data_IF_725552625127
#
_entry.id   IF_725552625127
#
_cell.length_a   1.000
_cell.length_b   1.000
_cell.length_c   1.000
_cell.angle_alpha   90.00
_cell.angle_beta   90.00
_cell.angle_gamma   90.00
#
_symmetry.space_group_name_H-M   'P 1'
#
loop_
_entity.id
_entity.type
_entity.pdbx_description
1 polymer ?
#
# COMPACT_ATOMS: atom_id res chain seq x y z
N UNK A 1 26.78 -19.29 17.16
CA UNK A 1 27.64 -18.43 16.58
C UNK A 1 26.75 -17.10 16.29
N UNK A 2 27.88 -15.91 16.50
CA UNK A 2 27.53 -14.85 15.98
C UNK A 2 26.74 -14.11 14.99
N UNK A 3 26.94 -15.33 13.54
CA UNK A 3 26.18 -15.31 12.76
C UNK A 3 24.75 -16.44 12.42
N UNK A 4 24.27 -17.05 13.91
CA UNK A 4 23.23 -18.11 13.80
C UNK A 4 22.06 -17.32 13.51
N UNK A 5 21.90 -16.37 13.31
CA UNK A 5 20.26 -15.55 13.36
C UNK A 5 19.95 -15.46 11.67
N UNK A 6 21.36 -15.56 10.86
CA UNK A 6 21.03 -15.84 9.51
C UNK A 6 20.14 -17.33 8.94
N UNK A 7 20.95 -18.57 10.11
CA UNK A 7 20.76 -19.64 9.45
C UNK A 7 19.12 -19.85 9.88
N UNK A 8 18.61 -19.18 11.02
CA UNK A 8 17.12 -19.50 11.56
C UNK A 8 16.36 -18.31 10.75
N UNK A 9 17.28 -17.03 10.24
CA UNK A 9 16.03 -16.59 9.29
C UNK A 9 15.80 -17.40 7.70
N UNK A 10 16.41 -17.65 7.48
CA UNK A 10 16.61 -18.85 5.84
C UNK A 10 15.70 -19.61 6.25
N UNK A 11 15.97 -20.59 7.74
CA UNK A 11 15.01 -21.91 8.19
C UNK A 11 13.21 -21.22 8.39
N UNK A 12 13.03 -20.04 9.34
CA UNK A 12 12.01 -19.49 9.54
C UNK A 12 10.66 -19.27 8.65
N UNK A 13 12.15 -18.45 6.87
CA UNK A 13 10.85 -17.74 5.83
C UNK A 13 10.67 -19.23 4.99
N UNK A 14 11.11 -20.36 4.81
CA UNK A 14 10.82 -21.23 4.70
C UNK A 14 9.51 -22.07 5.44
N UNK A 15 9.72 -22.15 6.70
CA UNK A 15 9.58 -23.18 7.64
C UNK A 15 7.64 -22.76 7.04
N UNK A 16 7.21 -22.05 6.98
CA UNK A 16 5.38 -21.72 6.83
C UNK A 16 5.13 -22.42 5.70
N UNK A 17 5.79 -22.89 5.11
CA UNK A 17 5.10 -23.80 3.75
C UNK A 17 5.10 -25.22 3.30
N UNK A 18 6.19 -25.32 4.75
CA UNK A 18 6.30 -26.95 5.43
C UNK A 18 5.31 -27.52 6.14
N UNK A 19 5.30 -26.86 7.34
CA UNK A 19 5.05 -26.46 8.93
C UNK A 19 3.48 -27.06 8.49
N UNK A 20 2.43 -28.14 9.15
CA UNK A 20 1.41 -28.45 9.26
C UNK A 20 0.72 -27.30 10.18
N UNK A 21 -0.83 -27.04 9.95
CA UNK A 21 -1.57 -26.26 10.64
C UNK A 21 -1.26 -25.96 12.09
N UNK A 22 -1.14 -27.35 13.16
CA UNK A 22 -0.48 -26.96 14.40
C UNK A 22 0.18 -27.71 14.62
N UNK A 23 1.47 -27.92 13.18
CA UNK A 23 3.09 -28.09 13.29
C UNK A 23 3.61 -27.07 14.29
N UNK A 24 4.34 -28.14 15.34
CA UNK A 24 5.88 -27.19 15.90
C UNK A 24 7.05 -27.11 15.70
N UNK A 25 7.60 -26.39 16.05
CA UNK A 25 9.11 -26.41 15.84
C UNK A 25 9.97 -26.13 17.51
N UNK A 26 10.64 -26.41 17.76
CA UNK A 26 11.72 -27.03 18.73
C UNK A 26 13.22 -26.40 18.03
N UNK A 27 13.55 -24.72 18.46
CA UNK A 27 14.44 -24.52 18.03
C UNK A 27 15.42 -23.75 19.24
N UNK A 28 16.68 -24.79 19.49
CA UNK A 28 17.28 -24.52 20.23
C UNK A 28 19.02 -23.10 19.57
N UNK A 29 18.69 -21.95 20.87
CA UNK A 29 19.86 -21.54 19.88
C UNK A 29 20.63 -20.95 20.98
N UNK A 30 22.16 -20.38 21.03
CA UNK A 30 22.91 -19.62 22.27
C UNK A 30 22.54 -18.65 22.46
N UNK A 31 22.53 -17.66 23.21
CA UNK A 31 23.00 -16.35 23.45
C UNK A 31 24.07 -15.65 22.89
N UNK A 32 24.92 -16.25 22.06
CA UNK A 32 26.17 -15.54 21.05
C UNK A 32 25.06 -15.48 19.75
N UNK A 33 23.47 -15.94 19.54
CA UNK A 33 23.05 -16.40 18.78
C UNK A 33 22.20 -14.04 18.63
N UNK A 34 22.40 -13.50 19.55
CA UNK A 34 21.31 -12.09 19.54
C UNK A 34 19.89 -13.07 19.64
N UNK A 35 19.48 -12.97 21.27
CA UNK A 35 18.15 -13.86 21.04
C UNK A 35 17.16 -12.34 21.10
N UNK A 36 17.60 -11.50 20.93
CA UNK A 36 16.44 -10.30 20.42
C UNK A 36 16.06 -10.14 18.82
N UNK A 37 17.44 -10.34 17.89
CA UNK A 37 17.43 -10.61 16.73
C UNK A 37 16.41 -12.18 16.06
N UNK A 38 16.61 -13.09 17.03
CA UNK A 38 15.94 -14.71 16.78
C UNK A 38 14.11 -14.13 16.96
N UNK A 39 13.88 -13.59 18.14
CA UNK A 39 12.72 -13.07 18.97
C UNK A 39 11.49 -12.29 17.32
N UNK A 40 12.81 -11.20 16.88
CA UNK A 40 12.17 -10.19 15.75
C UNK A 40 12.07 -11.19 14.31
N UNK A 41 12.66 -11.85 14.01
CA UNK A 41 13.13 -13.29 12.31
C UNK A 41 11.92 -14.34 12.51
N UNK A 42 11.58 -14.15 14.43
CA UNK A 42 10.19 -15.25 14.56
C UNK A 42 8.71 -14.58 13.78
N UNK A 43 9.08 -12.80 14.66
CA UNK A 43 8.11 -12.22 14.34
C UNK A 43 7.81 -11.76 13.00
N UNK A 44 8.29 -11.46 12.27
CA UNK A 44 8.96 -11.13 11.26
C UNK A 44 8.21 -12.20 9.92
N UNK A 45 8.11 -13.36 10.61
CA UNK A 45 7.63 -14.67 9.71
C UNK A 45 6.16 -14.67 10.32
N UNK A 46 5.81 -13.54 11.04
CA UNK A 46 4.38 -14.73 11.66
C UNK A 46 3.95 -15.78 12.49
N UNK A 47 5.10 -15.99 13.01
CA UNK A 47 5.33 -17.32 14.16
C UNK A 47 4.92 -16.57 15.48
N UNK A 48 4.16 -17.63 16.21
CA UNK A 48 4.63 -16.88 17.73
C UNK A 48 5.30 -18.40 18.37
N UNK A 49 5.99 -17.86 19.34
CA UNK A 49 6.78 -18.61 20.28
C UNK A 49 6.74 -18.19 21.64
N UNK A 50 7.45 -19.55 22.65
CA UNK A 50 7.45 -19.66 24.16
C UNK A 50 8.57 -20.40 24.12
N UNK A 51 9.60 -19.81 24.61
CA UNK A 51 10.90 -20.13 25.68
C UNK A 51 10.31 -21.15 26.70
N UNK A 52 10.96 -22.51 26.31
CA UNK A 52 10.34 -23.54 27.18
C UNK A 52 11.24 -23.63 28.49
N UNK A 53 12.83 -23.47 28.10
CA UNK A 53 13.77 -24.02 28.99
C UNK A 53 14.92 -23.16 28.70
N UNK A 54 15.60 -22.54 29.20
CA UNK A 54 16.93 -22.38 28.98
C UNK A 54 18.42 -22.71 29.98
N UNK A 55 19.47 -23.42 29.78
CA UNK A 55 20.73 -23.48 30.48
C UNK A 55 21.64 -22.99 30.20
N UNK A 56 22.09 -22.25 31.58
CA UNK A 56 23.68 -21.67 30.80
C UNK A 56 24.87 -22.55 30.81
N UNK A 57 25.74 -23.04 29.99
CA UNK A 57 26.86 -23.83 30.03
C UNK A 57 28.02 -22.90 29.56
N UNK A 58 29.04 -23.15 30.62
CA UNK A 58 30.14 -22.59 30.80
C UNK A 58 29.80 -20.87 30.28
N UNK A 59 30.00 -20.02 29.31
CA UNK A 59 30.29 -18.72 28.83
C UNK A 59 28.93 -18.21 28.07
N UNK A 60 27.88 -19.16 27.64
CA UNK A 60 26.54 -19.33 26.88
C UNK A 60 25.50 -19.58 27.90
N UNK A 61 24.81 -19.06 26.92
CA UNK A 61 22.91 -19.88 27.91
C UNK A 61 22.29 -19.69 26.59
N UNK A 62 22.27 -21.33 26.72
CA UNK A 62 21.02 -21.66 25.51
C UNK A 62 20.04 -21.74 26.13
N UNK A 63 18.98 -21.23 24.78
CA UNK A 63 17.31 -21.60 24.82
C UNK A 63 16.95 -22.72 24.23
N UNK A 64 15.67 -22.87 24.52
CA UNK A 64 14.72 -23.76 23.97
C UNK A 64 14.10 -23.11 23.51
N UNK A 65 13.10 -23.03 22.37
CA UNK A 65 11.93 -22.24 22.05
C UNK A 65 11.05 -23.26 21.64
N UNK A 66 9.64 -23.27 21.57
CA UNK A 66 8.30 -23.52 20.98
C UNK A 66 7.79 -22.46 20.03
N UNK A 67 8.22 -23.05 18.84
CA UNK A 67 7.39 -22.19 17.66
C UNK A 67 6.30 -22.73 17.00
N UNK A 68 5.19 -21.79 16.92
CA UNK A 68 4.00 -22.62 16.16
C UNK A 68 3.53 -20.94 15.42
N UNK A 69 2.70 -21.64 14.43
CA UNK A 69 2.39 -20.63 13.51
C UNK A 69 1.20 -19.59 14.98
N UNK A 70 0.87 -18.24 14.49
CA UNK A 70 0.20 -17.49 15.03
C UNK A 70 -1.14 -17.58 13.93
N UNK A 71 -1.87 -17.46 14.98
CA UNK A 71 -3.16 -17.15 14.39
C UNK A 71 -3.71 -16.47 13.37
N UNK A 72 -2.91 -15.60 12.92
CA UNK A 72 -3.22 -14.80 11.78
C UNK A 72 -2.55 -15.65 10.73
N UNK A 73 -1.30 -16.49 10.68
CA UNK A 73 -0.72 -17.14 9.76
C UNK A 73 -1.48 -18.25 9.60
N UNK A 74 -2.23 -18.89 10.47
CA UNK A 74 -3.25 -20.05 10.38
C UNK A 74 -4.79 -19.24 9.92
N UNK A 75 -4.70 -18.41 9.58
CA UNK A 75 -5.96 -17.79 8.88
C UNK A 75 -5.45 -17.62 6.90
N UNK A 76 -3.90 -17.62 6.92
CA UNK A 76 -3.25 -17.28 5.80
C UNK A 76 -2.85 -18.74 5.08
N UNK A 77 -3.67 -19.70 5.61
CA UNK A 77 -3.20 -21.17 5.28
C UNK A 77 -3.45 -21.11 4.18
N UNK A 78 -4.31 -20.70 2.61
CA UNK A 78 -4.44 -20.49 1.50
C UNK A 78 -2.96 -19.59 0.72
N UNK A 79 -1.93 -18.56 1.48
CA UNK A 79 -1.05 -17.84 0.93
C UNK A 79 -0.02 -18.58 1.85
N UNK A 80 1.05 -18.99 0.19
CA UNK A 80 1.87 -19.34 0.59
C UNK A 80 3.37 -18.37 0.30
N UNK A 81 4.56 -18.83 0.85
CA UNK A 81 6.14 -18.02 0.43
C UNK A 81 5.43 -16.69 1.07
N UNK A 82 4.60 -16.46 2.03
CA UNK A 82 4.49 -14.85 2.72
C UNK A 82 5.91 -14.62 3.39
N UNK A 83 6.41 -13.10 2.98
CA UNK A 83 7.69 -12.49 3.18
C UNK A 83 7.40 -10.69 3.50
N UNK A 84 7.41 -10.41 4.60
CA UNK A 84 7.69 -9.20 5.43
C UNK A 84 8.02 -8.53 3.67
N UNK A 85 7.05 -7.61 3.33
CA UNK A 85 7.19 -6.25 2.21
C UNK A 85 7.99 -5.19 2.40
N UNK A 86 6.71 -4.37 3.57
CA UNK A 86 7.14 -3.10 4.07
C UNK A 86 6.34 -3.21 5.68
N UNK A 87 6.61 -2.31 6.16
CA UNK A 87 6.52 -1.68 7.64
C UNK A 87 5.71 -0.36 7.22
N UNK A 88 4.48 -0.14 7.49
CA UNK A 88 3.86 1.32 7.63
C UNK A 88 3.66 1.72 9.12
N UNK A 89 2.97 2.53 9.13
CA UNK A 89 2.74 3.37 10.70
C UNK A 89 1.93 2.36 11.61
N UNK A 90 0.54 2.07 10.70
CA UNK A 90 -0.81 1.49 11.18
C UNK A 90 -0.93 -0.33 10.26
N UNK A 91 0.33 -0.41 9.59
CA UNK A 91 0.23 -1.75 9.18
C UNK A 91 1.30 -2.37 8.74
N UNK A 92 1.40 -3.97 8.48
CA UNK A 92 2.34 -4.44 7.84
C UNK A 92 2.12 -4.73 7.02
N UNK A 93 2.54 -5.11 5.35
CA UNK A 93 2.24 -5.75 4.02
C UNK A 93 3.53 -6.22 4.33
N UNK A 94 2.58 -7.75 4.12
CA UNK A 94 3.75 -9.19 3.43
C UNK A 94 3.02 -8.96 1.83
N UNK A 95 4.24 -9.67 1.19
CA UNK A 95 4.16 -10.09 -0.28
C UNK A 95 3.92 -11.78 -0.48
N UNK A 96 2.91 -12.37 -1.16
CA UNK A 96 3.30 -14.11 -1.10
C UNK A 96 2.16 -13.94 -2.12
N UNK A 97 1.83 -15.90 -1.93
CA UNK A 97 1.08 -16.41 -3.35
C UNK A 97 -0.08 -16.83 -3.08
N UNK A 98 -1.15 -16.42 -3.63
CA UNK A 98 -2.70 -17.35 -3.73
C UNK A 98 -2.88 -17.59 -5.01
N UNK A 99 -3.37 -18.80 -5.12
CA UNK A 99 -3.88 -19.40 -6.78
C UNK A 99 -2.88 -18.88 -7.71
N UNK A 100 -1.55 -19.14 -7.54
CA UNK A 100 -0.23 -18.81 -8.12
C UNK A 100 -0.41 -17.56 -8.87
N UNK A 101 -0.45 -16.40 -7.83
CA UNK A 101 -0.68 -15.04 -8.45
C UNK A 101 0.28 -14.32 -6.99
N UNK A 102 0.89 -13.79 -7.46
CA UNK A 102 1.93 -12.68 -6.33
C UNK A 102 0.49 -11.87 -5.59
N UNK A 103 0.72 -11.37 -4.73
CA UNK A 103 -0.40 -10.81 -3.84
C UNK A 103 -0.01 -9.76 -2.51
N UNK A 104 -0.15 -8.95 -2.31
CA UNK A 104 0.18 -8.35 -0.87
C UNK A 104 -1.13 -8.86 0.10
N UNK A 105 -0.63 -9.17 1.22
CA UNK A 105 -0.97 -9.27 2.72
C UNK A 105 -0.69 -7.97 3.64
N UNK A 106 -2.17 -7.29 4.23
CA UNK A 106 -2.19 -6.12 4.79
C UNK A 106 -2.65 -6.61 5.62
N UNK A 107 -1.74 -6.53 7.25
CA UNK A 107 -2.57 -7.19 8.60
C UNK A 107 -1.96 -5.49 9.39
N UNK A 108 -2.95 -5.74 10.37
CA UNK A 108 -2.60 -4.67 11.47
C UNK A 108 -1.34 -4.43 12.42
N UNK A 109 -1.14 -3.53 12.37
CA UNK A 109 -0.10 -3.18 13.16
C UNK A 109 -0.49 -3.55 14.83
N UNK A 110 0.03 -4.52 15.18
CA UNK A 110 -0.06 -5.04 16.77
C UNK A 110 -0.06 -3.70 17.68
N UNK A 111 0.97 -2.81 17.06
CA UNK A 111 1.54 -1.70 18.05
C UNK A 111 0.24 -0.13 17.74
N UNK A 112 -0.57 -0.64 16.46
CA UNK A 112 -1.91 0.65 16.24
C UNK A 112 -2.92 0.50 17.33
N UNK A 113 -3.14 1.55 17.91
CA UNK A 113 -4.42 1.65 18.87
C UNK A 113 -5.91 1.87 17.97
N UNK A 114 -5.59 2.08 16.26
CA UNK A 114 -6.87 2.39 15.73
C UNK A 114 -7.60 1.26 15.30
N UNK A 115 -9.02 0.95 15.11
CA UNK A 115 -9.99 -0.22 15.62
C UNK A 115 -10.27 -0.39 13.84
N UNK A 116 -10.65 -1.38 13.47
CA UNK A 116 -11.19 -1.25 12.02
C UNK A 116 -11.18 -1.01 10.48
N UNK A 117 -10.05 -0.45 10.61
CA UNK A 117 -8.99 -0.39 9.44
C UNK A 117 -9.06 -1.07 8.67
N UNK A 118 -8.49 -2.69 8.80
CA UNK A 118 -8.51 -3.33 8.12
C UNK A 118 -10.15 -3.47 7.26
N UNK A 119 -11.12 -3.87 8.48
CA UNK A 119 -12.98 -3.58 7.82
C UNK A 119 -13.13 -2.92 6.91
N UNK A 120 -12.61 -1.52 7.04
CA UNK A 120 -12.65 -0.34 6.32
C UNK A 120 -11.94 -0.46 4.88
N UNK A 121 -10.50 -0.71 4.72
CA UNK A 121 -10.17 -0.79 3.47
C UNK A 121 -10.90 -1.56 3.15
N UNK A 122 -11.32 -3.33 3.12
CA UNK A 122 -11.85 -4.15 2.24
C UNK A 122 -13.15 -4.04 1.81
N UNK A 123 -14.17 -3.40 3.03
CA UNK A 123 -15.56 -2.86 2.42
C UNK A 123 -15.57 -1.50 1.60
N UNK A 124 -14.09 -0.56 1.12
CA UNK A 124 -14.24 0.36 0.49
C UNK A 124 -13.84 -0.75 -0.79
N UNK A 125 -12.73 -1.09 -0.63
CA UNK A 125 -11.88 -2.07 -2.06
C UNK A 125 -13.11 -3.14 -2.48
N UNK A 126 -14.18 -3.66 -1.74
CA UNK A 126 -15.09 -4.16 -2.71
C UNK A 126 -16.10 -3.62 -3.20
N UNK A 127 -16.39 -2.50 -3.20
CA UNK A 127 -17.02 -1.50 -3.48
C UNK A 127 -16.32 -0.66 -4.79
N UNK A 128 -15.05 -0.26 -5.11
CA UNK A 128 -14.45 0.20 -5.70
C UNK A 128 -13.44 -0.36 -7.03
N UNK A 129 -13.80 -1.87 -6.57
CA UNK A 129 -13.27 -2.77 -7.55
C UNK A 129 -14.31 -3.09 -8.92
N UNK A 130 -15.44 -2.74 -8.05
CA UNK A 130 -16.83 -2.90 -9.02
C UNK A 130 -16.60 -2.22 -10.18
N UNK A 131 -15.75 -0.94 -10.04
CA UNK A 131 -15.51 -0.13 -11.10
C UNK A 131 -14.21 -0.35 -11.63
N UNK A 132 -13.67 -1.13 -11.08
CA UNK A 132 -11.75 -1.37 -11.93
C UNK A 132 -11.07 -0.73 -11.12
N UNK A 133 -11.15 -0.03 -9.97
CA UNK A 133 -10.50 1.38 -9.01
C UNK A 133 -9.84 0.47 -8.26
N UNK A 134 -8.35 0.70 -7.83
CA UNK A 134 -7.30 -0.36 -6.46
C UNK A 134 -6.98 -1.69 -6.99
N UNK A 135 -6.38 -2.12 -5.93
CA UNK A 135 -5.95 -3.57 -6.10
C UNK A 135 -7.10 -4.14 -5.95
N UNK A 136 -6.93 -5.73 -6.63
CA UNK A 136 -8.42 -6.78 -7.18
C UNK A 136 -8.17 -7.12 -5.17
N UNK A 137 -9.42 -7.08 -4.73
CA UNK A 137 -9.52 -8.16 -3.67
C UNK A 137 -9.68 -9.27 -3.60
N UNK A 138 -8.97 -10.17 -2.81
CA UNK A 138 -9.06 -11.68 -3.14
C UNK A 138 -9.23 -12.43 -2.31
N UNK A 139 -9.55 -12.14 -0.62
CA UNK A 139 -9.66 -12.56 0.44
C UNK A 139 -9.61 -11.64 1.68
N UNK A 140 -10.16 -11.45 2.64
CA UNK A 140 -10.06 -10.67 3.77
C UNK A 140 -11.04 -10.93 5.02
N UNK A 141 -10.08 -10.93 6.54
CA UNK A 141 -10.83 -11.45 7.45
C UNK A 141 -11.10 -10.28 8.76
N UNK A 142 -11.36 -10.40 10.15
CA UNK A 142 -10.96 -9.07 10.89
C UNK A 142 -9.80 -7.82 10.81
N UNK A 143 -8.67 -8.73 10.65
CA UNK A 143 -7.38 -8.28 10.52
C UNK A 143 -6.09 -8.66 9.86
N UNK A 144 -6.70 -9.05 8.54
CA UNK A 144 -5.89 -9.30 7.52
C UNK A 144 -7.13 -8.85 6.08
N UNK A 145 -6.38 -8.57 5.26
CA UNK A 145 -6.16 -8.53 3.73
C UNK A 145 -5.95 -9.00 2.53
N UNK A 146 -6.28 -9.65 1.66
CA UNK A 146 -4.85 -10.40 0.72
C UNK A 146 -5.87 -9.56 -0.14
N UNK A 147 -5.14 -8.87 -0.96
CA UNK A 147 -5.08 -7.67 -2.23
C UNK A 147 -3.92 -9.00 -3.50
N UNK A 148 -3.75 -8.11 -4.41
CA UNK A 148 -3.11 -7.72 -5.83
C UNK A 148 -2.11 -7.32 -5.38
N UNK A 149 -0.70 -7.41 -5.97
CA UNK A 149 0.05 -6.88 -5.13
C UNK A 149 0.76 -6.15 -6.26
N UNK A 150 0.51 -4.74 -6.49
CA UNK A 150 0.12 -4.01 -7.57
C UNK A 150 2.02 -3.44 -7.93
N UNK A 151 2.72 -3.98 -9.08
CA UNK A 151 3.97 -3.99 -9.11
C UNK A 151 4.17 -2.52 -9.72
N UNK A 152 5.03 -1.41 -9.81
CA UNK A 152 5.02 -0.05 -10.41
C UNK A 152 5.60 0.80 -9.64
N UNK A 153 5.90 1.77 -9.83
CA UNK A 153 6.40 3.03 -8.82
C UNK A 153 5.46 3.35 -8.34
N UNK A 154 6.20 5.03 -7.34
CA UNK A 154 5.50 5.70 -6.69
C UNK A 154 4.93 7.10 -8.07
N UNK A 155 4.10 7.59 -7.67
CA UNK A 155 3.63 8.80 -8.87
C UNK A 155 4.74 9.73 -8.85
N UNK A 156 5.63 10.26 -7.56
CA UNK A 156 6.63 10.83 -8.04
C UNK A 156 7.82 10.12 -8.30
N UNK A 157 8.40 9.32 -8.30
CA UNK A 157 9.42 8.09 -8.77
C UNK A 157 8.87 8.36 -10.27
N UNK A 158 7.78 8.30 -10.75
CA UNK A 158 7.10 7.92 -11.92
C UNK A 158 7.42 9.11 -12.51
N UNK A 159 7.28 10.42 -12.31
CA UNK A 159 6.86 11.67 -12.97
C UNK A 159 8.43 11.93 -13.52
N UNK A 160 9.49 11.69 -12.57
CA UNK A 160 10.66 11.61 -12.43
C UNK A 160 11.88 11.35 -13.62
N UNK A 161 11.19 9.93 -13.93
CA UNK A 161 11.90 8.93 -14.94
C UNK A 161 10.96 8.47 -16.25
N UNK A 162 9.36 10.04 -16.31
CA UNK A 162 8.58 9.57 -17.64
C UNK A 162 8.52 10.71 -18.36
N UNK A 163 8.64 10.26 -19.73
CA UNK A 163 8.05 11.55 -20.57
C UNK A 163 6.99 12.35 -20.37
N UNK A 164 6.70 13.55 -20.89
CA UNK A 164 5.82 14.32 -21.12
C UNK A 164 3.98 13.74 -21.05
N UNK A 165 4.12 12.96 -22.49
CA UNK A 165 3.13 12.18 -22.64
C UNK A 165 2.40 11.02 -21.95
N UNK A 166 3.41 10.40 -21.27
CA UNK A 166 3.00 9.16 -20.10
C UNK A 166 2.80 10.17 -18.56
N UNK A 167 3.12 11.08 -18.18
CA UNK A 167 2.61 11.93 -17.60
C UNK A 167 1.34 12.24 -17.44
N UNK A 168 1.05 12.90 -18.37
CA UNK A 168 -0.15 13.53 -18.50
C UNK A 168 -1.68 12.40 -18.92
N UNK A 169 -1.04 11.18 -19.49
CA UNK A 169 -1.83 9.73 -19.49
C UNK A 169 -1.87 9.14 -18.37
N UNK A 170 -1.51 9.15 -17.67
CA UNK A 170 -1.02 8.97 -16.25
C UNK A 170 -1.94 10.29 -14.86
N UNK A 171 -2.06 11.21 -15.71
CA UNK A 171 -3.03 12.42 -14.54
C UNK A 171 -4.44 12.25 -15.03
N UNK A 172 -4.36 12.00 -16.48
CA UNK A 172 -5.87 11.48 -16.75
C UNK A 172 -6.20 10.43 -16.06
N UNK A 173 -6.10 9.40 -16.28
CA UNK A 173 -6.07 7.82 -15.47
C UNK A 173 -6.69 8.25 -14.13
N UNK A 174 -5.50 8.89 -12.92
CA UNK A 174 -5.73 9.52 -11.70
C UNK A 174 -7.49 10.46 -11.63
N UNK A 175 -7.01 11.09 -12.41
CA UNK A 175 -8.64 12.00 -12.44
C UNK A 175 -9.98 11.01 -12.80
N UNK A 176 -10.08 10.36 -14.00
CA UNK A 176 -10.79 9.35 -14.19
C UNK A 176 -11.68 8.60 -12.68
N UNK A 177 -10.14 8.07 -12.22
CA UNK A 177 -10.60 7.59 -11.22
C UNK A 177 -11.22 8.39 -10.07
N UNK A 178 -11.06 8.89 -9.28
CA UNK A 178 -11.19 10.26 -8.36
C UNK A 178 -12.85 10.53 -8.98
N UNK A 179 -12.89 10.86 -10.17
CA UNK A 179 -14.26 11.25 -10.05
C UNK A 179 -15.45 10.37 -10.09
N UNK A 180 -14.91 8.96 -10.30
CA UNK A 180 -15.74 7.66 -10.13
C UNK A 180 -15.80 7.77 -8.69
N UNK A 181 -15.04 8.33 -7.91
CA UNK A 181 -15.23 7.92 -6.42
C UNK A 181 -15.94 9.12 -5.93
N UNK A 182 -15.72 10.59 -6.50
CA UNK A 182 -16.64 11.58 -6.15
C UNK A 182 -18.00 11.36 -6.22
N UNK A 183 -18.34 10.56 -7.46
CA UNK A 183 -20.06 10.36 -8.15
C UNK A 183 -20.58 9.18 -7.18
N UNK A 184 -19.51 7.97 -6.54
CA UNK A 184 -19.93 7.00 -5.89
C UNK A 184 -20.50 7.98 -4.15
N UNK A 185 -20.21 8.98 -4.06
CA UNK A 185 -19.93 9.66 -2.69
C UNK A 185 -18.48 8.99 -1.86
N UNK A 186 -17.62 8.64 -2.11
CA UNK A 186 -16.55 8.23 -1.84
C UNK A 186 -15.74 9.21 -1.53
N UNK A 187 -15.00 9.28 -0.72
CA UNK A 187 -14.34 10.48 -0.19
C UNK A 187 -12.61 9.40 0.45
N UNK A 188 -11.92 9.38 -0.55
CA UNK A 188 -10.64 8.29 0.41
C UNK A 188 -9.59 8.73 1.28
N UNK A 189 -9.69 10.18 1.08
CA UNK A 189 -8.84 11.25 1.94
C UNK A 189 -7.43 11.16 1.52
N UNK A 190 -6.31 11.88 1.59
CA UNK A 190 -4.99 12.02 1.48
C UNK A 190 -4.97 12.24 -0.39
N UNK A 191 -5.85 12.75 -0.80
CA UNK A 191 -5.01 13.00 -2.43
C UNK A 191 -4.62 14.55 -2.47
N UNK A 192 -4.77 15.28 -1.56
CA UNK A 192 -3.96 16.11 -1.26
C UNK A 192 -2.21 15.57 -1.07
N UNK A 193 -1.75 14.77 -0.75
CA UNK A 193 -0.62 13.86 -0.38
C UNK A 193 -0.73 12.35 -1.04
N UNK A 194 -0.93 12.39 -2.59
CA UNK A 194 -1.23 11.01 -3.15
C UNK A 194 -0.02 10.29 -3.07
N UNK A 195 1.41 10.94 -2.57
CA UNK A 195 3.08 10.06 -2.85
C UNK A 195 2.94 8.79 -2.84
N UNK A 196 2.69 8.15 -1.58
CA UNK A 196 2.51 6.88 -1.08
C UNK A 196 0.65 6.41 -1.86
N UNK A 197 -0.03 6.99 -1.88
CA UNK A 197 -1.06 6.54 -2.58
C UNK A 197 -1.92 5.80 -3.60
N UNK A 198 -0.68 6.52 -4.83
CA UNK A 198 -0.86 6.17 -6.14
C UNK A 198 0.60 5.24 -6.97
N UNK A 199 0.26 3.98 -7.18
CA UNK A 199 1.50 3.68 -7.86
C UNK A 199 1.15 3.77 -9.66
N UNK A 200 2.13 3.38 -10.20
CA UNK A 200 1.55 3.63 -11.92
C UNK A 200 2.26 2.12 -12.03
N UNK A 201 1.95 1.36 -12.52
CA UNK A 201 2.43 -0.04 -13.40
C UNK A 201 3.22 0.49 -14.53
N UNK A 202 4.33 -0.73 -15.05
CA UNK A 202 5.05 -0.94 -16.08
C UNK A 202 4.50 -0.43 -17.33
N UNK A 203 3.12 -0.56 -17.44
CA UNK A 203 2.04 -0.23 -18.65
C UNK A 203 1.59 1.59 -18.41
N UNK A 204 1.86 2.40 -17.63
CA UNK A 204 1.20 3.50 -17.40
C UNK A 204 -0.50 3.71 -16.63
N UNK A 205 -0.58 2.27 -16.12
CA UNK A 205 -2.06 2.18 -15.74
C UNK A 205 -1.53 2.54 -13.94
N UNK A 206 -2.22 3.97 -13.92
CA UNK A 206 -2.10 4.08 -11.98
C UNK A 206 -3.25 3.46 -11.45
N UNK A 207 -2.59 3.00 -10.10
CA UNK A 207 -3.58 2.35 -9.27
C UNK A 207 -3.64 3.17 -8.29
N UNK A 208 -4.86 3.86 -7.41
CA UNK A 208 -5.56 4.36 -5.88
C UNK A 208 -5.24 3.03 -4.89
N UNK A 209 -3.94 3.32 -3.74
CA UNK A 209 -3.95 2.34 -3.08
C UNK A 209 -3.93 2.82 -1.38
N UNK A 210 -4.19 2.02 -0.86
CA UNK A 210 -4.67 2.29 0.71
C UNK A 210 -6.03 3.22 0.98
N UNK A 211 -7.36 2.35 1.23
CA UNK A 211 -8.27 2.33 1.45
C UNK A 211 -9.06 2.75 2.95
N UNK A 212 -8.08 2.40 3.61
CA UNK A 212 -8.17 2.68 5.26
C UNK A 212 -8.37 3.95 5.82
N UNK A 213 -8.89 5.18 4.89
CA UNK A 213 -9.37 6.31 5.50
C UNK A 213 -10.61 6.35 4.45
N UNK A 214 -10.80 5.88 3.56
CA UNK A 214 -12.20 5.84 2.56
C UNK A 214 -13.34 5.77 3.74
N UNK A 215 -14.08 6.82 3.34
CA UNK A 215 -15.57 6.95 3.69
C UNK A 215 -16.57 7.63 2.78
N UNK A 216 -17.82 6.95 3.11
CA UNK A 216 -19.38 7.52 2.81
C UNK A 216 -19.41 8.95 2.96
N UNK A 217 -19.60 10.15 1.99
CA UNK A 217 -19.79 11.83 2.11
C UNK A 217 -20.06 12.51 1.23
N UNK A 218 -21.51 12.74 1.95
CA UNK A 218 -22.66 13.85 0.20
C UNK A 218 -21.30 14.73 0.11
N UNK A 219 -20.25 15.42 0.55
CA UNK A 219 -19.21 16.25 0.22
C UNK A 219 -17.87 15.60 0.16
N UNK A 220 -17.80 15.23 -0.90
CA UNK A 220 -16.79 14.47 -1.46
C UNK A 220 -15.42 15.70 -2.02
N UNK A 221 -14.44 15.46 -2.48
CA UNK A 221 -13.01 15.86 -2.48
C UNK A 221 -12.19 15.59 -3.48
N UNK A 222 -12.04 14.47 -4.07
CA UNK A 222 -10.87 13.55 -4.01
C UNK A 222 -10.36 14.28 -4.97
N UNK A 223 -11.04 14.96 -6.56
CA UNK A 223 -10.82 15.73 -7.65
C UNK A 223 -10.09 16.78 -7.06
N UNK A 224 -10.75 17.47 -6.21
CA UNK A 224 -10.10 19.11 -6.15
C UNK A 224 -8.69 18.59 -4.99
N UNK A 225 -9.16 17.44 -4.21
CA UNK A 225 -7.37 17.70 -3.76
C UNK A 225 -6.01 17.34 -4.60
N UNK A 226 -6.95 16.33 -5.63
CA UNK A 226 -5.49 15.75 -6.27
C UNK A 226 -5.37 17.24 -7.33
N UNK A 227 -6.19 18.40 -7.62
CA UNK A 227 -5.46 19.44 -7.84
C UNK A 227 -4.44 20.39 -7.03
N UNK A 228 -4.98 20.18 -6.11
CA UNK A 228 -4.15 20.89 -4.92
C UNK A 228 -2.94 20.59 -4.83
N UNK A 229 -2.47 18.97 -4.85
CA UNK A 229 -0.94 18.37 -5.17
C UNK A 229 -0.45 18.87 -6.36
N UNK A 230 -1.04 18.75 -7.77
CA UNK A 230 -0.74 19.01 -8.90
C UNK A 230 -0.37 21.14 -8.54
N UNK A 231 -0.54 21.59 -8.04
CA UNK A 231 -0.66 23.18 -7.98
C UNK A 231 0.50 23.43 -6.74
N UNK A 232 1.07 22.51 -6.18
CA UNK A 232 2.23 22.36 -5.33
C UNK A 232 3.51 22.99 -5.42
N UNK A 233 4.02 23.70 -5.13
CA UNK A 233 5.45 24.14 -5.29
C UNK A 233 6.43 23.31 -6.39
N UNK A 234 6.83 22.17 -5.39
CA UNK A 234 7.62 20.93 -6.09
C UNK A 234 7.43 20.38 -6.79
N UNK A 235 5.78 19.82 -6.86
CA UNK A 235 5.23 19.14 -7.85
C UNK A 235 5.10 19.90 -9.32
N UNK A 236 4.78 21.30 -9.00
CA UNK A 236 4.50 22.37 -10.83
C UNK A 236 5.95 22.45 -11.36
N UNK A 237 6.91 22.41 -10.01
CA UNK A 237 8.32 22.30 -10.81
C UNK A 237 8.47 21.23 -11.42
N UNK A 238 8.65 19.93 -11.17
CA UNK A 238 8.69 18.84 -11.79
C UNK A 238 8.12 18.48 -12.96
N UNK A 239 6.61 19.34 -13.01
CA UNK A 239 5.73 18.52 -14.02
C UNK A 239 6.81 19.87 -15.08
N UNK A 240 7.03 21.32 -14.81
CA UNK A 240 7.62 22.37 -15.42
C UNK A 240 8.81 21.58 -16.42
N UNK A 241 9.90 20.86 -15.64
CA UNK A 241 11.11 20.19 -15.89
C UNK A 241 10.42 19.35 -17.21
N UNK A 242 9.43 18.37 -17.00
CA UNK A 242 9.15 17.71 -17.99
C UNK A 242 7.89 18.52 -19.24
N UNK A 243 8.29 20.03 -19.60
CA UNK A 243 7.71 20.59 -20.61
C UNK A 243 5.80 20.59 -19.90
N UNK A 244 5.24 20.33 -18.78
CA UNK A 244 3.99 20.52 -18.56
C UNK A 244 3.74 22.00 -17.66
N UNK A 245 3.91 23.13 -17.99
CA UNK A 245 3.90 24.60 -17.41
C UNK A 245 1.73 24.82 -17.31
N UNK A 246 1.77 24.83 -16.43
CA UNK A 246 0.26 24.75 -15.60
C UNK A 246 0.14 25.77 -14.63
N UNK A 247 -0.71 26.62 -14.86
CA UNK A 247 -0.98 27.85 -14.10
C UNK A 247 -1.76 27.42 -13.16
N UNK A 248 -1.73 27.92 -12.54
CA UNK A 248 -2.01 27.76 -10.67
C UNK A 248 -3.53 28.74 -10.50
N UNK A 249 -3.78 29.66 -10.93
CA UNK A 249 -5.00 30.49 -11.09
C UNK A 249 -6.47 29.35 -12.13
N UNK A 250 -5.87 28.91 -13.20
CA UNK A 250 -6.67 28.27 -14.38
C UNK A 250 -7.30 27.08 -13.61
N UNK A 251 -6.43 25.98 -12.73
CA UNK A 251 -6.86 25.19 -11.99
C UNK A 251 -7.64 25.60 -10.73
N UNK A 252 -7.18 26.10 -10.16
CA UNK A 252 -7.97 26.93 -9.14
C UNK A 252 -9.65 26.86 -9.49
N UNK A 253 -9.70 27.75 -10.78
CA UNK A 253 -10.60 28.28 -11.18
C UNK A 253 -11.65 26.67 -11.54
N UNK A 254 -10.79 26.38 -12.36
CA UNK A 254 -11.68 24.90 -12.83
C UNK A 254 -11.82 23.93 -11.52
N UNK A 255 -11.36 23.86 -10.54
CA UNK A 255 -11.72 23.07 -9.34
C UNK A 255 -12.66 23.71 -8.60
N UNK A 256 -12.96 24.60 -8.45
CA UNK A 256 -13.98 25.29 -7.92
C UNK A 256 -15.41 25.12 -9.07
N UNK A 257 -15.20 25.20 -10.35
CA UNK A 257 -16.21 24.98 -11.01
C UNK A 257 -16.24 23.60 -10.91
N UNK A 258 -15.51 22.94 -10.73
CA UNK A 258 -15.91 21.30 -10.79
C UNK A 258 -16.27 20.85 -9.30
N UNK A 259 -16.41 21.35 -8.28
CA UNK A 259 -16.70 21.32 -6.99
C UNK A 259 -18.43 21.87 -6.69
N UNK A 260 -18.58 22.75 -7.50
CA UNK A 260 -19.68 23.51 -7.34
C UNK A 260 -20.95 22.39 -8.23
N UNK A 261 -20.48 21.97 -9.34
CA UNK A 261 -20.89 20.64 -10.39
C UNK A 261 -20.23 19.83 -11.14
N UNK A 262 -19.94 18.94 -10.11
CA UNK A 262 -19.41 17.30 -10.22
C UNK A 262 -19.95 16.88 -11.51
N UNK A 263 -19.75 17.50 -12.69
CA UNK A 263 -20.14 16.66 -14.18
C UNK A 263 -18.60 16.27 -15.37
N UNK A 264 -18.95 15.34 -15.91
CA UNK A 264 -17.96 14.84 -16.81
C UNK A 264 -17.09 15.88 -17.33
N UNK A 265 -18.22 16.84 -17.85
CA UNK A 265 -17.84 18.20 -19.27
C UNK A 265 -16.55 19.01 -17.90
N UNK A 266 -17.27 18.75 -16.85
CA UNK A 266 -16.49 20.21 -15.87
C UNK A 266 -14.63 19.19 -15.46
N UNK A 267 -14.77 18.47 -15.30
CA UNK A 267 -13.54 17.44 -15.12
C UNK A 267 -12.60 17.64 -16.86
N UNK A 268 -13.20 17.32 -17.60
CA UNK A 268 -12.35 17.88 -19.05
C UNK A 268 -12.20 18.85 -19.44
N UNK A 269 -12.74 20.25 -19.27
CA UNK A 269 -12.28 21.23 -19.03
C UNK A 269 -11.14 21.35 -18.36
N UNK A 270 -11.61 20.33 -16.89
CA UNK A 270 -9.85 20.97 -16.09
C UNK A 270 -8.82 19.88 -16.69
N UNK A 271 -8.92 18.76 -17.15
CA UNK A 271 -7.96 18.03 -17.84
C UNK A 271 -7.18 18.97 -19.32
N UNK A 272 -8.06 19.98 -20.12
CA UNK A 272 -7.37 20.42 -21.03
C UNK A 272 -6.51 21.14 -20.56
N UNK A 273 -6.24 21.51 -19.13
CA UNK A 273 -5.16 23.03 -18.89
C UNK A 273 -3.54 21.49 -18.61
N UNK A 274 -3.73 20.47 -18.38
CA UNK A 274 -3.00 19.40 -18.38
C UNK A 274 -2.55 19.29 -19.51
N UNK A 275 -3.89 18.72 -20.58
CA UNK A 275 -3.14 18.36 -22.02
C UNK A 275 -2.53 19.50 -22.82
N UNK A 276 -3.12 20.58 -22.97
CA UNK A 276 -2.51 21.59 -23.88
C UNK A 276 -1.81 22.80 -23.06
N UNK A 277 -0.63 22.31 -22.02
CA UNK A 277 0.40 22.82 -21.52
C UNK A 277 1.17 23.20 -22.23
N UNK A 278 1.33 23.93 -23.30
CA UNK A 278 2.01 24.86 -23.90
C UNK A 278 1.48 26.29 -24.66
N UNK A 279 2.73 27.40 -23.94
CA UNK A 279 2.00 28.65 -23.83
C UNK A 279 1.22 29.41 -23.35
N UNK A 280 1.46 29.32 -22.07
CA UNK A 280 0.71 30.68 -21.49
C UNK A 280 -0.86 31.56 -21.53
N UNK A 281 -1.40 30.12 -22.34
CA UNK A 281 -2.90 31.21 -22.35
C UNK A 281 -3.96 29.80 -23.01
N UNK A 282 -4.64 29.50 -21.61
CA UNK A 282 -6.20 28.66 -21.87
C UNK A 282 -6.97 29.41 -22.20
N UNK A 283 -7.06 29.18 -24.50
CA UNK A 283 -8.42 30.56 -24.83
C UNK A 283 -9.60 29.66 -23.97
N UNK A 284 -10.10 30.16 -23.50
CA UNK A 284 -11.66 29.36 -23.24
C UNK A 284 -12.72 30.03 -23.72
#
# INVERSE_FOLDING_TARGET
GKKGYETIERFLSKANDHLKRYGKILLLFSSLTDKQKVDEVIAKNLFKAKQLTQKRIFFETLYVYLIEKSKILIKLDKVSNIRLYAKGKRGLIYSGIYKNKKVAVKIKNPKSKAVGIIKNEAKFLEIVNKKKIGPKLFDFGDDYIVMEFVEGKFILDFFEKSKKKQIITVIKHVFEQLFVLDKLGINKEEMHHPVKHLIVTKNNKSILIDFERAKKSKKTHNVTQFCQFLIGDNIRERLNKKGIKINREDVIKAAKRYSKNKKKENMSKMLCIFEHAKNGKAVF
#
